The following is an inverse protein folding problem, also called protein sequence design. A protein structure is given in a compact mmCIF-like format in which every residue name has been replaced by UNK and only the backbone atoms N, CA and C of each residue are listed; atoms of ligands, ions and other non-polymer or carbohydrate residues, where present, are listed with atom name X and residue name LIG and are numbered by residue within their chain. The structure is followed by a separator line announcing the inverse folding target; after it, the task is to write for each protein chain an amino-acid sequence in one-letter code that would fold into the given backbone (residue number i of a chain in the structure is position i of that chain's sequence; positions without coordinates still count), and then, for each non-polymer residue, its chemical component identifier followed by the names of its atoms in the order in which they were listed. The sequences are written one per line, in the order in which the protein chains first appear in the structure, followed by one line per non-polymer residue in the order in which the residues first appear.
data_IF_507437959751
#
_entry.id   IF_507437959751
#
_cell.length_a   1.000
_cell.length_b   1.000
_cell.length_c   1.000
_cell.angle_alpha   90.00
_cell.angle_beta   90.00
_cell.angle_gamma   90.00
#
_symmetry.space_group_name_H-M   'P 1'
#
loop_
_entity.id
_entity.type
_entity.pdbx_description
1 polymer ?
2 non-polymer ?
3 non-polymer ?
4 non-polymer ?
5 non-polymer ?
6 water ?
#
# COMPACT_ATOMS: atom_id res chain seq x y z
N UNK A 6 0.65 -10.17 17.29
CA UNK A 6 1.20 -10.68 16.03
C UNK A 6 2.26 -9.73 15.48
N UNK A 7 2.67 -8.78 16.30
CA UNK A 7 3.67 -7.81 15.91
C UNK A 7 5.07 -8.21 16.36
N UNK A 8 5.23 -9.48 16.72
CA UNK A 8 6.53 -10.00 17.15
C UNK A 8 7.55 -9.71 16.06
N UNK A 9 8.83 -9.86 16.39
CA UNK A 9 9.88 -9.60 15.42
C UNK A 9 10.77 -10.81 15.14
N UNK A 10 11.33 -10.86 13.94
CA UNK A 10 12.20 -11.94 13.53
C UNK A 10 13.66 -11.52 13.70
N UNK A 11 14.57 -12.49 13.65
CA UNK A 11 15.99 -12.20 13.78
C UNK A 11 16.46 -11.34 12.61
N UNK A 12 16.31 -11.87 11.41
CA UNK A 12 16.70 -11.15 10.20
C UNK A 12 15.94 -9.83 10.12
N UNK A 13 14.63 -9.89 10.39
CA UNK A 13 13.78 -8.71 10.36
C UNK A 13 14.28 -7.68 11.36
N UNK A 14 14.30 -8.04 12.63
CA UNK A 14 14.76 -7.15 13.70
C UNK A 14 16.14 -6.56 13.36
N UNK A 15 16.98 -7.37 12.72
CA UNK A 15 18.30 -6.94 12.34
C UNK A 15 18.24 -5.89 11.24
N UNK A 16 17.23 -6.01 10.38
CA UNK A 16 17.04 -5.06 9.28
C UNK A 16 16.42 -3.77 9.81
N UNK A 17 15.62 -3.88 10.85
CA UNK A 17 14.96 -2.73 11.46
C UNK A 17 15.98 -1.82 12.14
N UNK A 18 17.02 -2.43 12.70
CA UNK A 18 18.08 -1.69 13.38
C UNK A 18 19.02 -1.04 12.38
N UNK A 19 19.21 -1.69 11.23
CA UNK A 19 20.09 -1.16 10.19
C UNK A 19 19.61 0.21 9.75
N UNK A 20 18.33 0.28 9.38
CA UNK A 20 17.73 1.54 8.95
C UNK A 20 17.98 2.60 10.01
N UNK A 21 17.70 2.26 11.26
CA UNK A 21 17.92 3.17 12.39
C UNK A 21 19.34 3.68 12.41
N UNK A 22 20.29 2.77 12.19
CA UNK A 22 21.71 3.13 12.18
C UNK A 22 21.97 4.20 11.13
N UNK A 23 21.49 3.95 9.92
CA UNK A 23 21.67 4.88 8.80
C UNK A 23 20.94 6.19 9.07
N UNK A 24 19.65 6.09 9.39
CA UNK A 24 18.82 7.26 9.67
C UNK A 24 19.50 8.21 10.65
N UNK A 25 20.30 7.64 11.55
CA UNK A 25 21.00 8.43 12.56
C UNK A 25 22.10 9.29 11.94
N UNK A 26 22.91 8.69 11.09
CA UNK A 26 24.02 9.39 10.44
C UNK A 26 23.59 10.45 9.42
N UNK A 27 22.49 10.18 8.73
CA UNK A 27 21.98 11.11 7.72
C UNK A 27 21.91 12.56 8.23
N UNK A 28 21.14 12.76 9.28
CA UNK A 28 21.02 14.10 9.86
C UNK A 28 19.91 14.91 9.20
N UNK A 29 19.98 16.23 9.38
CA UNK A 29 18.99 17.14 8.82
C UNK A 29 18.92 17.08 7.29
N UNK A 30 17.71 16.90 6.77
CA UNK A 30 17.49 16.83 5.34
C UNK A 30 17.39 18.24 4.75
N UNK A 31 18.20 18.50 3.73
CA UNK A 31 18.21 19.80 3.06
C UNK A 31 17.98 19.61 1.57
N UNK A 32 17.21 20.52 0.98
CA UNK A 32 16.88 20.42 -0.43
C UNK A 32 18.12 20.28 -1.31
N UNK A 33 19.13 21.08 -1.01
CA UNK A 33 20.35 21.10 -1.81
C UNK A 33 21.27 19.90 -1.61
N UNK A 34 20.85 18.95 -0.78
CA UNK A 34 21.64 17.75 -0.52
C UNK A 34 21.25 16.63 -1.46
N UNK A 35 20.11 16.80 -2.13
CA UNK A 35 19.59 15.79 -3.04
C UNK A 35 19.96 15.98 -4.49
N UNK A 36 19.98 14.87 -5.22
CA UNK A 36 20.32 14.86 -6.63
C UNK A 36 19.35 13.88 -7.30
N UNK A 37 18.57 14.37 -8.26
CA UNK A 37 17.58 13.54 -8.93
C UNK A 37 18.22 12.43 -9.76
N UNK A 38 17.88 11.18 -9.43
CA UNK A 38 18.40 10.02 -10.17
C UNK A 38 17.42 9.61 -11.26
N UNK A 39 16.13 9.79 -10.97
CA UNK A 39 15.08 9.44 -11.93
C UNK A 39 13.71 9.58 -11.30
N UNK A 40 12.67 9.51 -12.12
CA UNK A 40 11.29 9.60 -11.65
C UNK A 40 10.79 8.19 -11.36
N UNK A 41 10.06 8.02 -10.26
CA UNK A 41 9.56 6.72 -9.86
C UNK A 41 8.10 6.49 -10.26
N UNK A 42 7.24 7.41 -9.87
CA UNK A 42 5.83 7.29 -10.19
C UNK A 42 5.03 8.51 -9.82
N UNK A 43 3.94 8.75 -10.54
CA UNK A 43 3.08 9.88 -10.28
C UNK A 43 2.05 9.54 -9.22
N UNK A 44 2.23 10.07 -8.03
CA UNK A 44 1.29 9.84 -6.94
C UNK A 44 0.42 11.07 -6.80
N UNK A 45 -0.90 10.88 -6.84
CA UNK A 45 -1.85 11.99 -6.75
C UNK A 45 -1.52 12.93 -5.60
N UNK A 46 -1.29 14.18 -5.94
CA UNK A 46 -0.94 15.21 -4.97
C UNK A 46 0.44 15.77 -5.29
N UNK A 47 1.38 14.88 -5.56
CA UNK A 47 2.75 15.29 -5.89
C UNK A 47 3.42 14.32 -6.84
N UNK A 48 4.73 14.16 -6.68
CA UNK A 48 5.52 13.27 -7.54
C UNK A 48 6.62 12.58 -6.75
N UNK A 49 6.93 11.35 -7.14
CA UNK A 49 7.97 10.57 -6.47
C UNK A 49 9.19 10.38 -7.35
N UNK A 50 10.36 10.77 -6.82
CA UNK A 50 11.60 10.66 -7.55
C UNK A 50 12.59 9.77 -6.82
N UNK A 51 13.51 9.18 -7.59
CA UNK A 51 14.55 8.36 -7.02
C UNK A 51 15.75 9.28 -6.91
N UNK A 52 15.95 9.85 -5.72
CA UNK A 52 17.03 10.80 -5.51
C UNK A 52 18.25 10.17 -4.87
N UNK A 53 19.29 10.99 -4.71
CA UNK A 53 20.53 10.56 -4.10
C UNK A 53 20.98 11.60 -3.08
N UNK A 54 20.98 11.22 -1.80
CA UNK A 54 21.41 12.15 -0.76
C UNK A 54 22.93 12.19 -0.75
N UNK A 55 23.48 13.00 -1.66
CA UNK A 55 24.92 13.16 -1.84
C UNK A 55 25.78 13.08 -0.58
N UNK A 56 25.41 13.86 0.43
CA UNK A 56 26.16 13.89 1.69
C UNK A 56 26.28 12.51 2.34
N UNK A 57 25.26 11.67 2.19
CA UNK A 57 25.27 10.34 2.80
C UNK A 57 25.41 9.21 1.78
N UNK A 58 25.26 9.55 0.51
CA UNK A 58 25.39 8.56 -0.56
C UNK A 58 24.15 7.68 -0.69
N UNK A 59 23.32 7.68 0.36
CA UNK A 59 22.10 6.88 0.34
C UNK A 59 21.21 7.21 -0.85
N UNK A 60 20.40 6.25 -1.24
CA UNK A 60 19.44 6.44 -2.32
C UNK A 60 18.06 6.46 -1.66
N UNK A 61 17.25 7.45 -2.00
CA UNK A 61 15.94 7.57 -1.39
C UNK A 61 14.85 7.86 -2.40
N UNK A 62 13.61 7.85 -1.91
CA UNK A 62 12.45 8.17 -2.71
C UNK A 62 11.89 9.46 -2.15
N UNK A 63 12.03 10.54 -2.91
CA UNK A 63 11.56 11.85 -2.47
C UNK A 63 10.21 12.19 -3.08
N UNK A 64 9.22 12.38 -2.21
CA UNK A 64 7.89 12.76 -2.66
C UNK A 64 7.78 14.27 -2.62
N UNK A 65 7.39 14.86 -3.75
CA UNK A 65 7.28 16.31 -3.83
C UNK A 65 5.83 16.74 -4.07
N UNK A 66 5.32 17.59 -3.19
CA UNK A 66 3.96 18.10 -3.31
C UNK A 66 3.98 19.61 -3.26
N UNK A 67 3.66 20.26 -4.38
CA UNK A 67 3.65 21.72 -4.43
C UNK A 67 2.42 22.29 -3.74
N UNK A 68 2.64 22.97 -2.62
CA UNK A 68 1.54 23.57 -1.87
C UNK A 68 1.92 24.97 -1.42
N UNK A 69 1.50 25.96 -2.19
CA UNK A 69 1.77 27.36 -1.85
C UNK A 69 0.83 27.81 -0.76
N UNK A 70 1.23 27.58 0.49
CA UNK A 70 0.41 27.95 1.64
C UNK A 70 1.23 28.71 2.68
N UNK A 71 0.54 29.35 3.61
CA UNK A 71 1.20 30.13 4.67
C UNK A 71 2.28 29.31 5.38
N UNK A 72 3.33 29.99 5.81
CA UNK A 72 4.44 29.34 6.51
C UNK A 72 3.94 28.50 7.69
N UNK A 73 3.25 29.15 8.63
CA UNK A 73 2.72 28.48 9.80
C UNK A 73 1.95 27.22 9.40
N UNK A 74 1.35 27.27 8.21
CA UNK A 74 0.60 26.13 7.69
C UNK A 74 1.59 25.03 7.30
N UNK A 75 2.65 25.42 6.59
CA UNK A 75 3.67 24.48 6.17
C UNK A 75 4.40 23.93 7.38
N UNK A 76 4.93 24.83 8.21
CA UNK A 76 5.64 24.44 9.43
C UNK A 76 4.77 23.50 10.25
N UNK A 77 3.46 23.58 10.01
CA UNK A 77 2.51 22.74 10.71
C UNK A 77 2.57 21.33 10.15
N UNK A 78 2.47 21.22 8.82
CA UNK A 78 2.52 19.92 8.17
C UNK A 78 3.77 19.16 8.58
N UNK A 79 4.93 19.79 8.42
CA UNK A 79 6.18 19.16 8.79
C UNK A 79 6.13 18.66 10.23
N UNK A 80 5.35 19.36 11.06
CA UNK A 80 5.20 18.98 12.46
C UNK A 80 4.39 17.69 12.60
N UNK A 81 3.44 17.49 11.70
CA UNK A 81 2.59 16.30 11.73
C UNK A 81 3.30 15.07 11.17
N UNK A 82 4.07 15.27 10.10
CA UNK A 82 4.80 14.18 9.45
C UNK A 82 5.89 13.61 10.36
N UNK A 83 6.28 14.38 11.37
CA UNK A 83 7.32 13.95 12.30
C UNK A 83 6.91 12.67 13.02
N UNK A 84 5.65 12.27 12.83
CA UNK A 84 5.13 11.06 13.45
C UNK A 84 5.70 9.81 12.78
N UNK A 85 5.82 9.87 11.46
CA UNK A 85 6.34 8.75 10.68
C UNK A 85 7.72 8.32 11.15
N UNK A 86 8.38 9.19 11.92
CA UNK A 86 9.71 8.90 12.43
C UNK A 86 9.66 7.78 13.46
N UNK A 87 8.47 7.50 13.98
CA UNK A 87 8.30 6.46 15.00
C UNK A 87 7.82 5.13 14.44
N UNK A 88 7.50 5.10 13.14
CA UNK A 88 7.01 3.88 12.52
C UNK A 88 8.15 2.92 12.20
N UNK A 89 8.16 1.79 12.89
CA UNK A 89 9.18 0.77 12.69
C UNK A 89 8.56 -0.59 12.45
N UNK A 90 8.17 -0.84 11.21
CA UNK A 90 7.56 -2.09 10.83
C UNK A 90 8.11 -2.58 9.51
N UNK A 91 8.55 -3.83 9.48
CA UNK A 91 9.10 -4.42 8.26
C UNK A 91 8.05 -4.49 7.16
N UNK A 92 6.84 -3.99 7.46
CA UNK A 92 5.74 -4.00 6.50
C UNK A 92 5.31 -2.59 6.11
N UNK A 93 6.18 -1.62 6.38
CA UNK A 93 5.91 -0.23 6.06
C UNK A 93 7.20 0.45 5.59
N UNK A 94 7.10 1.22 4.52
CA UNK A 94 8.26 1.92 3.97
C UNK A 94 8.96 2.80 5.00
N UNK A 95 10.27 2.61 5.14
CA UNK A 95 11.07 3.39 6.09
C UNK A 95 11.02 4.89 5.78
N UNK A 96 10.81 5.69 6.82
CA UNK A 96 10.74 7.13 6.70
C UNK A 96 12.09 7.77 7.01
N UNK A 97 12.51 8.71 6.19
CA UNK A 97 13.78 9.39 6.39
C UNK A 97 13.59 10.76 7.02
N UNK A 98 12.67 11.54 6.47
CA UNK A 98 12.41 12.86 6.98
C UNK A 98 11.61 13.71 6.00
N UNK A 99 10.98 14.76 6.52
CA UNK A 99 10.21 15.67 5.69
C UNK A 99 10.68 17.12 5.89
N UNK A 100 10.37 17.97 4.93
CA UNK A 100 10.75 19.37 4.99
C UNK A 100 10.14 20.13 3.82
N UNK A 101 10.12 21.46 3.94
CA UNK A 101 9.57 22.32 2.89
C UNK A 101 10.68 23.08 2.20
N UNK A 102 10.40 23.59 1.01
CA UNK A 102 11.39 24.34 0.28
C UNK A 102 10.89 24.85 -1.07
N UNK A 103 10.99 26.15 -1.26
CA UNK A 103 10.59 26.81 -2.49
C UNK A 103 9.29 26.30 -3.10
N UNK A 104 8.23 26.31 -2.30
CA UNK A 104 6.90 25.93 -2.77
C UNK A 104 6.50 24.46 -2.59
N UNK A 105 7.48 23.58 -2.35
CA UNK A 105 7.17 22.17 -2.22
C UNK A 105 7.54 21.50 -0.90
N UNK A 106 6.70 20.56 -0.48
CA UNK A 106 6.92 19.78 0.72
C UNK A 106 7.55 18.46 0.29
N UNK A 107 8.67 18.10 0.90
CA UNK A 107 9.37 16.88 0.53
C UNK A 107 9.23 15.77 1.57
N UNK A 108 8.87 14.58 1.09
CA UNK A 108 8.74 13.43 1.96
C UNK A 108 9.75 12.37 1.53
N UNK A 109 10.88 12.33 2.23
CA UNK A 109 11.93 11.38 1.90
C UNK A 109 11.77 10.08 2.66
N UNK A 110 11.84 8.98 1.94
CA UNK A 110 11.69 7.67 2.56
C UNK A 110 12.66 6.65 1.96
N UNK A 111 12.39 5.39 2.27
CA UNK A 111 13.21 4.28 1.81
C UNK A 111 12.80 3.88 0.38
N UNK A 112 13.78 3.80 -0.51
CA UNK A 112 13.53 3.43 -1.90
C UNK A 112 13.23 1.94 -2.03
N UNK A 113 12.23 1.61 -2.83
CA UNK A 113 11.82 0.22 -3.06
C UNK A 113 12.00 -0.13 -4.54
N UNK A 114 13.16 -0.71 -4.86
CA UNK A 114 13.50 -1.07 -6.24
C UNK A 114 12.53 -2.01 -6.94
N UNK A 115 11.62 -2.61 -6.19
CA UNK A 115 10.63 -3.52 -6.77
C UNK A 115 9.44 -2.76 -7.35
N UNK A 116 9.22 -1.55 -6.84
CA UNK A 116 8.12 -0.72 -7.30
C UNK A 116 6.81 -1.09 -6.60
N UNK A 117 5.70 -0.68 -7.19
CA UNK A 117 4.38 -0.98 -6.62
C UNK A 117 3.80 -2.24 -7.26
N UNK A 118 2.98 -2.95 -6.51
CA UNK A 118 2.36 -4.17 -7.02
C UNK A 118 1.54 -3.83 -8.26
N UNK A 119 1.30 -2.54 -8.44
CA UNK A 119 0.56 -2.05 -9.59
C UNK A 119 1.34 -2.35 -10.87
N UNK A 120 2.61 -1.97 -10.88
CA UNK A 120 3.47 -2.22 -12.04
C UNK A 120 3.78 -3.71 -12.14
N UNK A 121 4.08 -4.32 -11.00
CA UNK A 121 4.38 -5.74 -10.95
C UNK A 121 3.28 -6.54 -11.63
N UNK A 122 2.04 -6.14 -11.40
CA UNK A 122 0.89 -6.81 -12.00
C UNK A 122 0.98 -6.72 -13.52
N UNK A 123 1.15 -5.50 -14.03
CA UNK A 123 1.28 -5.27 -15.47
C UNK A 123 2.35 -6.19 -16.07
N UNK A 124 3.48 -6.30 -15.37
CA UNK A 124 4.58 -7.14 -15.82
C UNK A 124 4.20 -8.62 -15.82
N UNK A 125 3.71 -9.09 -14.68
CA UNK A 125 3.33 -10.49 -14.54
C UNK A 125 2.02 -10.82 -15.25
N UNK A 126 1.15 -9.82 -15.38
CA UNK A 126 -0.15 -10.02 -16.01
C UNK A 126 -1.14 -10.40 -14.91
N UNK A 127 -0.72 -11.30 -14.03
CA UNK A 127 -1.52 -11.74 -12.90
C UNK A 127 -0.64 -12.48 -11.90
N UNK A 128 -0.70 -12.07 -10.64
CA UNK A 128 0.13 -12.65 -9.58
C UNK A 128 -0.37 -14.02 -9.09
N UNK A 129 0.57 -14.94 -8.86
CA UNK A 129 0.24 -16.28 -8.39
C UNK A 129 -0.33 -16.27 -6.97
N UNK A 130 -1.20 -17.24 -6.70
CA UNK A 130 -1.84 -17.35 -5.39
C UNK A 130 -0.84 -17.41 -4.24
N UNK A 131 0.12 -18.32 -4.34
CA UNK A 131 1.13 -18.46 -3.31
C UNK A 131 1.78 -17.12 -3.04
N UNK A 132 1.97 -16.34 -4.09
CA UNK A 132 2.57 -15.01 -3.96
C UNK A 132 1.60 -14.07 -3.27
N UNK A 133 0.34 -14.09 -3.70
CA UNK A 133 -0.69 -13.23 -3.11
C UNK A 133 -0.91 -13.57 -1.64
N UNK A 134 -0.44 -14.75 -1.24
CA UNK A 134 -0.56 -15.19 0.15
C UNK A 134 0.48 -14.44 0.98
N UNK A 135 1.56 -14.03 0.35
CA UNK A 135 2.62 -13.30 1.03
C UNK A 135 2.22 -11.84 1.19
N UNK A 136 1.58 -11.29 0.16
CA UNK A 136 1.11 -9.91 0.17
C UNK A 136 0.05 -9.75 1.26
N UNK A 137 -0.91 -10.68 1.29
CA UNK A 137 -1.97 -10.65 2.27
C UNK A 137 -1.38 -10.57 3.68
N UNK A 138 -0.44 -11.46 3.98
CA UNK A 138 0.19 -11.50 5.28
C UNK A 138 0.84 -10.16 5.58
N UNK A 139 1.48 -9.59 4.56
CA UNK A 139 2.15 -8.30 4.68
C UNK A 139 1.15 -7.19 4.99
N UNK A 140 0.23 -6.97 4.06
CA UNK A 140 -0.78 -5.94 4.24
C UNK A 140 -1.50 -6.14 5.56
N UNK A 141 -1.96 -7.37 5.80
CA UNK A 141 -2.66 -7.69 7.03
C UNK A 141 -1.80 -7.28 8.23
N UNK A 142 -0.54 -7.68 8.20
CA UNK A 142 0.40 -7.36 9.28
C UNK A 142 0.66 -5.86 9.40
N UNK A 143 0.72 -5.18 8.26
CA UNK A 143 0.97 -3.74 8.24
C UNK A 143 -0.13 -2.99 8.97
N UNK A 144 -1.36 -3.18 8.52
CA UNK A 144 -2.52 -2.53 9.12
C UNK A 144 -2.54 -2.70 10.64
N UNK A 145 -2.22 -3.90 11.11
CA UNK A 145 -2.20 -4.18 12.54
C UNK A 145 -1.24 -3.23 13.25
N UNK A 146 -0.01 -3.14 12.76
CA UNK A 146 0.98 -2.26 13.37
C UNK A 146 0.50 -0.82 13.34
N UNK A 147 -0.12 -0.43 12.24
CA UNK A 147 -0.63 0.93 12.07
C UNK A 147 -1.68 1.24 13.13
N UNK A 148 -2.36 0.20 13.62
CA UNK A 148 -3.38 0.35 14.63
C UNK A 148 -2.82 -0.01 16.02
N UNK A 149 -2.12 -1.13 16.10
CA UNK A 149 -1.56 -1.61 17.36
C UNK A 149 -0.65 -0.60 18.04
N UNK A 150 0.39 -0.17 17.34
CA UNK A 150 1.35 0.76 17.89
C UNK A 150 1.06 2.21 17.54
N UNK A 151 0.54 2.47 16.35
CA UNK A 151 0.28 3.84 15.97
C UNK A 151 -1.15 4.36 15.98
N UNK A 152 -2.07 3.50 16.41
CA UNK A 152 -3.48 3.85 16.55
C UNK A 152 -4.04 4.73 15.45
N UNK A 153 -3.82 4.33 14.20
CA UNK A 153 -4.32 5.10 13.09
C UNK A 153 -4.60 4.15 11.93
N UNK A 154 -5.55 4.52 11.07
CA UNK A 154 -5.87 3.68 9.93
C UNK A 154 -4.97 4.04 8.76
N UNK A 155 -5.14 3.32 7.67
CA UNK A 155 -4.37 3.58 6.46
C UNK A 155 -5.21 4.50 5.60
N UNK A 156 -6.45 4.08 5.35
CA UNK A 156 -7.41 4.87 4.58
C UNK A 156 -7.20 4.88 3.07
N UNK A 157 -6.17 4.17 2.60
CA UNK A 157 -5.90 4.14 1.17
C UNK A 157 -5.14 2.89 0.72
N UNK A 158 -5.82 1.75 0.71
CA UNK A 158 -5.20 0.49 0.31
C UNK A 158 -5.46 0.14 -1.14
N UNK A 159 -4.40 -0.04 -1.91
CA UNK A 159 -4.51 -0.40 -3.32
C UNK A 159 -3.19 -0.93 -3.82
N UNK A 160 -3.23 -1.66 -4.93
CA UNK A 160 -2.02 -2.24 -5.52
C UNK A 160 -0.88 -1.24 -5.65
N UNK A 161 -1.21 -0.01 -6.01
CA UNK A 161 -0.20 1.03 -6.19
C UNK A 161 0.42 1.48 -4.85
N UNK A 162 -0.23 1.12 -3.75
CA UNK A 162 0.26 1.48 -2.42
C UNK A 162 0.94 0.32 -1.71
N UNK A 163 1.29 -0.70 -2.49
CA UNK A 163 1.99 -1.87 -1.95
C UNK A 163 3.35 -1.96 -2.62
N UNK A 164 4.38 -1.44 -1.95
CA UNK A 164 5.72 -1.45 -2.50
C UNK A 164 6.52 -2.68 -2.09
N UNK A 165 7.30 -3.20 -3.03
CA UNK A 165 8.13 -4.37 -2.78
C UNK A 165 9.55 -4.11 -3.29
N UNK A 166 10.51 -4.92 -2.85
CA UNK A 166 11.89 -4.74 -3.28
C UNK A 166 12.60 -6.06 -3.57
N UNK A 167 13.83 -5.94 -4.09
CA UNK A 167 14.64 -7.10 -4.45
C UNK A 167 14.99 -7.99 -3.27
N UNK A 168 14.72 -7.51 -2.06
CA UNK A 168 15.01 -8.31 -0.86
C UNK A 168 13.83 -9.18 -0.46
N UNK A 169 12.73 -9.06 -1.20
CA UNK A 169 11.53 -9.83 -0.93
C UNK A 169 10.65 -9.17 0.12
N UNK A 170 10.85 -7.87 0.33
CA UNK A 170 10.09 -7.11 1.31
C UNK A 170 8.81 -6.53 0.74
N UNK A 171 7.73 -6.62 1.52
CA UNK A 171 6.44 -6.06 1.12
C UNK A 171 5.99 -5.08 2.20
N UNK A 172 6.00 -3.78 1.86
CA UNK A 172 5.61 -2.75 2.80
C UNK A 172 4.53 -1.84 2.22
N UNK A 173 3.76 -1.20 3.10
CA UNK A 173 2.70 -0.30 2.68
C UNK A 173 3.18 1.15 2.69
N UNK A 174 2.52 1.97 1.89
CA UNK A 174 2.85 3.39 1.80
C UNK A 174 1.60 4.18 1.38
N UNK A 175 1.65 5.49 1.60
CA UNK A 175 0.54 6.38 1.24
C UNK A 175 -0.60 6.38 2.26
N UNK A 176 -0.26 6.25 3.54
CA UNK A 176 -1.27 6.30 4.59
C UNK A 176 -1.26 7.66 5.28
N UNK A 177 -2.38 8.37 5.19
CA UNK A 177 -2.50 9.71 5.77
C UNK A 177 -1.99 9.79 7.22
N UNK A 178 -1.32 10.89 7.53
CA UNK A 178 -0.79 11.10 8.88
C UNK A 178 -0.82 12.59 9.26
N UNK A 179 -1.07 13.43 8.26
CA UNK A 179 -1.15 14.87 8.49
C UNK A 179 -2.52 15.41 8.08
N UNK A 180 -3.31 15.83 9.06
CA UNK A 180 -4.63 16.37 8.79
C UNK A 180 -4.53 17.64 7.95
N UNK A 181 -3.59 18.51 8.32
CA UNK A 181 -3.39 19.76 7.60
C UNK A 181 -2.99 19.50 6.15
N UNK A 182 -2.04 18.59 5.95
CA UNK A 182 -1.59 18.25 4.61
C UNK A 182 -2.77 17.80 3.77
N UNK A 183 -3.56 16.89 4.33
CA UNK A 183 -4.74 16.39 3.65
C UNK A 183 -5.67 17.54 3.31
N UNK A 184 -5.82 18.47 4.26
CA UNK A 184 -6.67 19.64 4.06
C UNK A 184 -6.20 20.43 2.86
N UNK A 185 -4.94 20.87 2.91
CA UNK A 185 -4.34 21.65 1.83
C UNK A 185 -4.29 20.84 0.54
N UNK A 186 -4.05 19.54 0.66
CA UNK A 186 -3.98 18.66 -0.50
C UNK A 186 -5.37 18.49 -1.10
N UNK A 187 -6.38 18.44 -0.24
CA UNK A 187 -7.76 18.27 -0.67
C UNK A 187 -8.17 19.35 -1.68
N UNK A 188 -7.37 20.41 -1.76
CA UNK A 188 -7.65 21.52 -2.67
C UNK A 188 -7.90 20.99 -4.09
N UNK A 189 -6.86 21.00 -4.91
CA UNK A 189 -6.96 20.50 -6.28
C UNK A 189 -6.64 19.01 -6.31
N UNK A 190 -5.69 18.62 -5.47
CA UNK A 190 -5.28 17.22 -5.38
C UNK A 190 -6.42 16.35 -4.86
N UNK A 191 -6.76 15.31 -5.63
CA UNK A 191 -7.84 14.40 -5.24
C UNK A 191 -7.72 13.05 -5.96
N UNK A 192 -7.83 11.97 -5.19
CA UNK A 192 -7.72 10.62 -5.75
C UNK A 192 -9.06 9.90 -5.74
N UNK A 193 -9.07 8.68 -6.29
CA UNK A 193 -10.30 7.88 -6.37
C UNK A 193 -10.59 7.12 -5.08
N UNK A 194 -11.81 6.60 -4.99
CA UNK A 194 -12.25 5.83 -3.84
C UNK A 194 -12.81 4.48 -4.28
N UNK A 195 -12.56 4.14 -5.55
CA UNK A 195 -13.05 2.87 -6.12
C UNK A 195 -12.50 1.67 -5.36
N UNK A 196 -11.55 1.91 -4.46
CA UNK A 196 -10.95 0.85 -3.66
C UNK A 196 -11.41 0.99 -2.22
N UNK A 197 -12.28 1.97 -1.97
CA UNK A 197 -12.79 2.24 -0.64
C UNK A 197 -14.01 1.39 -0.32
N UNK A 198 -14.23 1.15 0.98
CA UNK A 198 -15.37 0.37 1.43
C UNK A 198 -16.67 1.14 1.22
N UNK A 199 -17.75 0.42 0.95
CA UNK A 199 -19.04 1.04 0.73
C UNK A 199 -19.50 1.79 1.97
N UNK A 200 -19.16 1.27 3.14
CA UNK A 200 -19.54 1.90 4.40
C UNK A 200 -19.10 3.35 4.46
N UNK A 201 -17.89 3.62 3.98
CA UNK A 201 -17.35 4.98 3.97
C UNK A 201 -18.00 5.82 2.88
N UNK A 202 -18.46 5.16 1.82
CA UNK A 202 -19.12 5.85 0.72
C UNK A 202 -20.51 6.31 1.16
N UNK A 203 -20.71 6.39 2.46
CA UNK A 203 -21.98 6.81 3.02
C UNK A 203 -21.75 7.51 4.36
N UNK A 204 -20.52 7.98 4.56
CA UNK A 204 -20.16 8.68 5.79
C UNK A 204 -20.55 7.88 7.04
N UNK A 205 -20.62 6.56 6.90
CA UNK A 205 -20.98 5.69 8.01
C UNK A 205 -19.74 5.21 8.76
N UNK A 206 -19.91 4.15 9.54
CA UNK A 206 -18.81 3.59 10.32
C UNK A 206 -17.63 3.23 9.41
N UNK A 207 -16.44 3.66 9.81
CA UNK A 207 -15.23 3.36 9.05
C UNK A 207 -14.01 3.17 9.95
N UNK A 208 -13.47 1.95 9.93
CA UNK A 208 -12.30 1.60 10.73
C UNK A 208 -11.36 0.79 9.87
N UNK A 209 -10.61 -0.12 10.50
CA UNK A 209 -9.70 -0.97 9.76
C UNK A 209 -10.48 -1.81 8.76
N UNK A 210 -11.77 -2.01 9.07
CA UNK A 210 -12.65 -2.77 8.19
C UNK A 210 -12.61 -2.22 6.78
N UNK A 211 -12.51 -0.90 6.69
CA UNK A 211 -12.46 -0.22 5.40
C UNK A 211 -11.20 -0.59 4.64
N UNK A 212 -10.11 -0.78 5.38
CA UNK A 212 -8.84 -1.17 4.79
C UNK A 212 -8.89 -2.63 4.37
N UNK A 213 -9.48 -3.45 5.23
CA UNK A 213 -9.62 -4.88 4.96
C UNK A 213 -10.39 -5.11 3.67
N UNK A 214 -11.36 -4.24 3.40
CA UNK A 214 -12.15 -4.34 2.19
C UNK A 214 -11.28 -3.97 1.00
N UNK A 215 -10.56 -2.85 1.14
CA UNK A 215 -9.66 -2.36 0.10
C UNK A 215 -8.75 -3.49 -0.34
N UNK A 216 -8.11 -4.11 0.64
CA UNK A 216 -7.21 -5.22 0.38
C UNK A 216 -7.88 -6.31 -0.45
N UNK A 217 -9.03 -6.78 0.04
CA UNK A 217 -9.79 -7.82 -0.64
C UNK A 217 -9.97 -7.51 -2.12
N UNK A 218 -10.38 -6.29 -2.43
CA UNK A 218 -10.57 -5.87 -3.81
C UNK A 218 -9.27 -5.94 -4.60
N UNK A 219 -8.19 -5.44 -3.99
CA UNK A 219 -6.89 -5.44 -4.65
C UNK A 219 -6.43 -6.86 -4.93
N UNK A 220 -6.47 -7.72 -3.92
CA UNK A 220 -6.04 -9.11 -4.06
C UNK A 220 -6.68 -9.78 -5.27
N UNK A 221 -7.98 -9.58 -5.44
CA UNK A 221 -8.71 -10.17 -6.57
C UNK A 221 -8.14 -9.67 -7.90
N UNK A 222 -8.04 -8.36 -8.04
CA UNK A 222 -7.53 -7.75 -9.27
C UNK A 222 -6.15 -8.30 -9.62
N UNK A 223 -5.31 -8.44 -8.60
CA UNK A 223 -3.97 -8.97 -8.80
C UNK A 223 -4.03 -10.44 -9.18
N UNK A 224 -4.94 -11.17 -8.55
CA UNK A 224 -5.12 -12.60 -8.82
C UNK A 224 -5.73 -12.83 -10.19
N UNK A 225 -6.75 -12.03 -10.53
CA UNK A 225 -7.44 -12.15 -11.81
C UNK A 225 -6.68 -11.49 -12.95
N UNK A 226 -6.12 -10.30 -12.69
CA UNK A 226 -5.35 -9.59 -13.70
C UNK A 226 -5.97 -8.25 -14.11
N UNK A 227 -7.16 -7.96 -13.59
CA UNK A 227 -7.85 -6.72 -13.91
C UNK A 227 -8.71 -6.25 -12.74
N UNK A 228 -9.29 -5.07 -12.89
CA UNK A 228 -10.18 -4.53 -11.86
C UNK A 228 -11.44 -5.38 -11.86
N UNK A 229 -11.73 -6.02 -10.72
CA UNK A 229 -12.88 -6.90 -10.60
C UNK A 229 -14.21 -6.17 -10.38
N UNK A 230 -14.35 -5.00 -10.98
CA UNK A 230 -15.58 -4.23 -10.83
C UNK A 230 -15.89 -3.40 -12.07
N UNK A 231 -17.02 -3.69 -12.69
CA UNK A 231 -17.91 -4.74 -12.22
C UNK A 231 -17.40 -6.12 -12.66
N UNK A 232 -18.08 -7.16 -12.19
CA UNK A 232 -17.73 -8.53 -12.53
C UNK A 232 -17.60 -8.74 -14.03
N UNK A 233 -16.42 -9.15 -14.47
CA UNK A 233 -16.17 -9.41 -15.88
C UNK A 233 -17.04 -10.53 -16.41
N UNK A 234 -17.39 -10.45 -17.69
CA UNK A 234 -18.23 -11.47 -18.33
C UNK A 234 -17.53 -12.83 -18.32
N UNK A 235 -18.17 -13.83 -18.90
CA UNK A 235 -17.62 -15.18 -18.96
C UNK A 235 -16.64 -15.31 -20.11
N UNK A 236 -16.79 -14.46 -21.12
CA UNK A 236 -15.91 -14.48 -22.29
C UNK A 236 -14.46 -14.29 -21.86
N UNK A 237 -14.24 -13.33 -20.98
CA UNK A 237 -12.89 -13.04 -20.49
C UNK A 237 -12.40 -14.10 -19.50
N UNK A 238 -13.28 -14.50 -18.60
CA UNK A 238 -12.94 -15.52 -17.60
C UNK A 238 -12.33 -16.74 -18.28
N UNK A 239 -12.92 -17.13 -19.40
CA UNK A 239 -12.42 -18.29 -20.16
C UNK A 239 -11.22 -17.86 -21.00
N UNK A 240 -11.07 -16.55 -21.18
CA UNK A 240 -9.96 -16.01 -21.95
C UNK A 240 -8.71 -15.91 -21.10
N UNK A 241 -8.82 -15.18 -19.99
CA UNK A 241 -7.70 -14.97 -19.08
C UNK A 241 -7.15 -16.26 -18.47
N UNK A 242 -8.03 -17.16 -18.08
CA UNK A 242 -7.61 -18.41 -17.46
C UNK A 242 -7.72 -19.65 -18.34
N UNK A 243 -8.54 -19.55 -19.39
CA UNK A 243 -8.71 -20.66 -20.31
C UNK A 243 -10.13 -21.22 -20.30
N UNK A 244 -10.80 -21.10 -19.16
CA UNK A 244 -12.17 -21.58 -19.02
N UNK A 274 -16.54 2.23 -20.66
CA UNK A 274 -16.47 1.69 -19.31
C UNK A 274 -17.38 2.47 -18.36
N UNK A 275 -17.19 2.26 -17.06
CA UNK A 275 -17.99 2.93 -16.04
C UNK A 275 -17.35 4.25 -15.60
N UNK A 276 -18.16 5.12 -15.00
CA UNK A 276 -17.69 6.41 -14.53
C UNK A 276 -17.24 6.30 -13.07
N UNK A 277 -16.35 7.20 -12.66
CA UNK A 277 -15.85 7.20 -11.30
C UNK A 277 -16.99 7.22 -10.29
N UNK A 278 -18.14 7.77 -10.69
CA UNK A 278 -19.30 7.83 -9.81
C UNK A 278 -20.19 6.59 -9.98
N UNK A 279 -20.08 5.94 -11.13
CA UNK A 279 -20.84 4.74 -11.39
C UNK A 279 -20.35 3.64 -10.46
N UNK A 280 -19.06 3.33 -10.57
CA UNK A 280 -18.45 2.31 -9.74
C UNK A 280 -18.67 2.63 -8.27
N UNK A 281 -18.50 3.90 -7.91
CA UNK A 281 -18.68 4.34 -6.54
C UNK A 281 -20.04 3.92 -5.96
N UNK A 282 -21.01 3.71 -6.85
CA UNK A 282 -22.35 3.30 -6.42
C UNK A 282 -22.59 1.83 -6.73
N UNK A 283 -22.10 1.37 -7.88
CA UNK A 283 -22.23 -0.03 -8.26
C UNK A 283 -21.62 -0.86 -7.13
N UNK A 284 -20.64 -0.26 -6.46
CA UNK A 284 -19.96 -0.90 -5.35
C UNK A 284 -20.88 -0.97 -4.14
N UNK A 285 -21.82 -0.02 -4.05
CA UNK A 285 -22.74 0.04 -2.93
C UNK A 285 -24.06 -0.69 -3.21
N UNK A 286 -24.43 -0.78 -4.48
CA UNK A 286 -25.69 -1.43 -4.87
C UNK A 286 -25.48 -2.66 -5.75
N UNK A 287 -24.52 -3.49 -5.39
CA UNK A 287 -24.23 -4.70 -6.15
C UNK A 287 -23.49 -5.73 -5.32
N UNK A 288 -23.61 -7.00 -5.72
CA UNK A 288 -22.93 -8.07 -5.02
C UNK A 288 -21.43 -7.96 -5.20
N UNK A 289 -20.71 -7.93 -4.08
CA UNK A 289 -19.25 -7.82 -4.11
C UNK A 289 -18.63 -8.83 -5.06
N UNK A 290 -17.51 -8.46 -5.67
CA UNK A 290 -16.82 -9.33 -6.61
C UNK A 290 -16.30 -10.58 -5.90
N UNK A 291 -15.84 -11.55 -6.67
CA UNK A 291 -15.33 -12.79 -6.11
C UNK A 291 -14.41 -13.52 -7.08
N UNK A 292 -13.46 -14.27 -6.53
CA UNK A 292 -12.50 -15.02 -7.34
C UNK A 292 -13.19 -16.17 -8.07
N UNK A 293 -12.85 -16.33 -9.35
CA UNK A 293 -13.41 -17.42 -10.15
C UNK A 293 -13.02 -18.76 -9.54
N UNK A 294 -13.95 -19.71 -9.57
CA UNK A 294 -13.71 -21.05 -9.01
C UNK A 294 -12.79 -21.91 -9.85
N UNK A 295 -12.39 -23.05 -9.31
CA UNK A 295 -11.53 -23.99 -10.01
C UNK A 295 -10.07 -23.51 -10.10
N UNK A 296 -9.89 -22.31 -10.63
CA UNK A 296 -8.55 -21.75 -10.80
C UNK A 296 -7.82 -21.45 -9.48
N UNK A 297 -8.57 -21.04 -8.46
CA UNK A 297 -7.97 -20.73 -7.17
C UNK A 297 -8.36 -21.71 -6.07
N UNK A 298 -7.60 -21.70 -4.98
CA UNK A 298 -7.86 -22.58 -3.85
C UNK A 298 -9.06 -22.10 -3.04
N UNK A 299 -9.85 -23.04 -2.54
CA UNK A 299 -11.03 -22.72 -1.74
C UNK A 299 -10.72 -21.82 -0.56
N UNK A 300 -9.64 -22.12 0.15
CA UNK A 300 -9.23 -21.32 1.31
C UNK A 300 -9.05 -19.88 0.89
N UNK A 301 -8.34 -19.68 -0.23
CA UNK A 301 -8.09 -18.34 -0.76
C UNK A 301 -9.40 -17.67 -1.14
N UNK A 302 -10.26 -18.40 -1.85
CA UNK A 302 -11.55 -17.88 -2.25
C UNK A 302 -12.35 -17.41 -1.04
N UNK A 303 -12.45 -18.28 -0.04
CA UNK A 303 -13.17 -17.95 1.18
C UNK A 303 -12.52 -16.77 1.90
N UNK A 304 -11.20 -16.65 1.76
CA UNK A 304 -10.45 -15.57 2.40
C UNK A 304 -10.89 -14.22 1.87
N UNK A 305 -10.83 -14.04 0.56
CA UNK A 305 -11.22 -12.79 -0.06
C UNK A 305 -12.68 -12.47 0.28
N UNK A 306 -13.54 -13.48 0.15
CA UNK A 306 -14.96 -13.33 0.43
C UNK A 306 -15.20 -12.74 1.82
N UNK A 307 -14.48 -13.26 2.82
CA UNK A 307 -14.61 -12.76 4.18
C UNK A 307 -14.01 -11.35 4.28
N UNK A 308 -13.43 -10.90 3.18
CA UNK A 308 -12.82 -9.58 3.11
C UNK A 308 -13.74 -8.60 2.40
N UNK A 309 -14.46 -9.11 1.39
CA UNK A 309 -15.37 -8.29 0.61
C UNK A 309 -16.80 -8.29 1.14
N UNK A 310 -16.95 -8.66 2.41
CA UNK A 310 -18.27 -8.68 3.06
C UNK A 310 -18.70 -7.24 3.31
N UNK A 311 -19.72 -6.80 2.57
CA UNK A 311 -20.25 -5.43 2.67
C UNK A 311 -20.35 -4.88 4.09
N UNK A 312 -21.13 -5.54 4.93
CA UNK A 312 -21.29 -5.10 6.31
C UNK A 312 -19.97 -5.18 7.08
N UNK A 313 -19.37 -4.02 7.33
CA UNK A 313 -18.11 -3.95 8.05
C UNK A 313 -18.21 -4.73 9.35
N UNK A 314 -19.44 -4.93 9.82
CA UNK A 314 -19.68 -5.66 11.05
C UNK A 314 -19.53 -7.15 10.79
N UNK A 315 -19.98 -7.57 9.62
CA UNK A 315 -19.91 -8.97 9.22
C UNK A 315 -18.55 -9.31 8.62
N UNK A 316 -17.94 -8.33 7.96
CA UNK A 316 -16.62 -8.52 7.34
C UNK A 316 -15.59 -8.90 8.41
N UNK A 317 -14.63 -9.72 8.00
CA UNK A 317 -13.60 -10.20 8.93
C UNK A 317 -12.70 -9.09 9.46
N UNK A 318 -12.28 -9.23 10.71
CA UNK A 318 -11.39 -8.27 11.34
C UNK A 318 -9.95 -8.72 11.17
N UNK A 319 -9.01 -7.88 11.56
CA UNK A 319 -7.59 -8.19 11.45
C UNK A 319 -7.22 -9.56 12.01
N UNK A 320 -7.33 -9.71 13.34
CA UNK A 320 -6.99 -10.97 14.01
C UNK A 320 -7.76 -12.15 13.44
N UNK A 321 -8.97 -11.90 12.95
CA UNK A 321 -9.77 -12.94 12.36
C UNK A 321 -9.06 -13.50 11.13
N UNK A 322 -8.57 -12.59 10.29
CA UNK A 322 -7.86 -12.97 9.07
C UNK A 322 -6.46 -13.51 9.41
N UNK A 323 -5.85 -12.93 10.44
CA UNK A 323 -4.53 -13.36 10.88
C UNK A 323 -4.52 -14.85 11.19
N UNK A 324 -5.69 -15.40 11.50
CA UNK A 324 -5.81 -16.81 11.83
C UNK A 324 -6.68 -17.55 10.83
N UNK A 325 -6.88 -16.96 9.67
CA UNK A 325 -7.67 -17.59 8.61
C UNK A 325 -6.81 -18.69 7.96
N UNK A 326 -7.45 -19.80 7.60
CA UNK A 326 -6.75 -20.93 6.99
C UNK A 326 -5.78 -20.52 5.89
N UNK A 327 -6.17 -19.53 5.10
CA UNK A 327 -5.34 -19.03 4.01
C UNK A 327 -4.04 -18.43 4.55
N UNK A 328 -4.15 -17.68 5.64
CA UNK A 328 -2.99 -17.02 6.25
C UNK A 328 -2.09 -18.04 6.96
N UNK A 329 -2.71 -19.04 7.59
CA UNK A 329 -1.96 -20.07 8.28
C UNK A 329 -1.20 -20.92 7.26
N UNK A 330 -1.89 -21.30 6.20
CA UNK A 330 -1.30 -22.12 5.15
C UNK A 330 -0.19 -21.36 4.43
N UNK A 331 -0.42 -20.06 4.20
CA UNK A 331 0.53 -19.22 3.51
C UNK A 331 1.72 -18.84 4.39
N UNK A 332 1.46 -18.57 5.66
CA UNK A 332 2.51 -18.22 6.60
C UNK A 332 3.49 -19.38 6.74
N UNK A 333 2.98 -20.59 6.49
CA UNK A 333 3.79 -21.80 6.60
C UNK A 333 4.54 -22.11 5.31
N UNK A 334 3.93 -21.75 4.19
CA UNK A 334 4.55 -21.99 2.89
C UNK A 334 5.88 -21.25 2.76
N UNK A 335 6.84 -21.89 2.11
CA UNK A 335 8.15 -21.27 1.90
C UNK A 335 8.19 -20.77 0.48
N UNK A 336 7.86 -19.50 0.30
CA UNK A 336 7.82 -18.91 -1.03
C UNK A 336 8.93 -17.91 -1.23
N UNK A 337 9.79 -18.19 -2.21
CA UNK A 337 10.88 -17.28 -2.54
C UNK A 337 10.28 -16.12 -3.30
N UNK A 338 9.72 -15.16 -2.57
CA UNK A 338 9.08 -13.99 -3.18
C UNK A 338 10.08 -13.19 -3.99
N UNK A 339 11.24 -12.92 -3.41
CA UNK A 339 12.30 -12.17 -4.09
C UNK A 339 12.59 -12.73 -5.49
N UNK A 340 12.96 -14.00 -5.54
CA UNK A 340 13.28 -14.65 -6.80
C UNK A 340 12.18 -14.46 -7.83
N UNK A 341 10.96 -14.79 -7.45
CA UNK A 341 9.81 -14.65 -8.36
C UNK A 341 9.64 -13.20 -8.82
N UNK A 342 9.82 -12.26 -7.90
CA UNK A 342 9.68 -10.85 -8.24
C UNK A 342 10.77 -10.40 -9.19
N UNK A 343 12.02 -10.57 -8.78
CA UNK A 343 13.16 -10.18 -9.61
C UNK A 343 13.03 -10.80 -10.99
N UNK A 344 12.44 -11.98 -11.05
CA UNK A 344 12.25 -12.70 -12.31
C UNK A 344 11.04 -12.16 -13.08
N UNK A 345 10.09 -11.60 -12.35
CA UNK A 345 8.87 -11.07 -12.97
C UNK A 345 9.00 -9.64 -13.48
N UNK A 346 10.02 -8.94 -13.05
CA UNK A 346 10.24 -7.56 -13.48
C UNK A 346 11.60 -7.38 -14.14
N UNK A 347 12.46 -8.38 -14.00
CA UNK A 347 13.80 -8.35 -14.57
C UNK A 347 14.74 -7.53 -13.70
N UNK A 348 14.95 -8.00 -12.48
CA UNK A 348 15.84 -7.31 -11.54
#
# INVERSE_FOLDING_TARGET
GKKLEELELDEQQRKRLEAFLTQKQKVGELKDDDFEKISELGAGNGGVVFKVSHKPSGLVMARKLIHLEIKPAIRNQIIRELQVLHECNSPYIVGFYGAFYSDGEISICMEHMDGGSLDQVLKKAGRIPEQILGKVSIAVIKGLTYLREKHKIMHRDVKPSNILVNSRGEIKLCDFGVSGQLIDSMANSFVGTRSYMSPERLQGTHYSVQSDIWSMGLSLVEMAVGRYPIPPPDAKELELMFGCQVEGDAAETPPRPRTPGRPLNKFGMDSRPPMAIFELLDYIVNEPPPKLPSGVFSLEFQDFVNKCLIKNPAERADLKQLMVHAFIKRSDAEEVDFAGWLCSTIGLNQPSTPTHAAGV
#
